data_IF_432457124259
#
_entry.id   IF_432457124259
#
_cell.length_a   1.000
_cell.length_b   1.000
_cell.length_c   1.000
_cell.angle_alpha   90.00
_cell.angle_beta   90.00
_cell.angle_gamma   90.00
#
_symmetry.space_group_name_H-M   'P 1'
#
loop_
_entity.id
_entity.type
_entity.pdbx_description
1 polymer ?
#
# COMPACT_ATOMS: atom_id res chain seq x y z
N UNK A 1 12.96 -8.15 2.95
CA UNK A 1 12.01 -6.95 2.36
C UNK A 1 11.22 -6.86 3.63
N UNK A 2 11.60 -5.63 4.16
CA UNK A 2 10.37 -5.75 5.88
C UNK A 2 9.08 -5.95 5.39
N UNK A 3 8.34 -5.89 3.88
CA UNK A 3 7.14 -5.83 3.73
C UNK A 3 6.78 -7.19 3.34
N UNK A 4 8.00 -7.60 2.81
CA UNK A 4 7.55 -9.24 2.46
C UNK A 4 7.94 -10.18 3.51
N UNK A 5 8.38 -9.79 4.45
CA UNK A 5 8.68 -10.75 5.70
C UNK A 5 7.44 -10.12 7.02
N UNK A 6 7.07 -9.46 7.08
CA UNK A 6 6.03 -8.96 7.94
C UNK A 6 5.10 -9.60 7.84
N UNK A 7 4.46 -10.24 9.14
CA UNK A 7 3.45 -10.81 9.77
C UNK A 7 2.49 -10.09 10.88
N UNK A 8 1.48 -10.14 10.88
CA UNK A 8 0.05 -9.59 11.53
C UNK A 8 0.58 -10.66 12.98
N UNK A 9 1.17 -9.74 14.02
CA UNK A 9 1.20 -10.32 15.26
C UNK A 9 -0.14 -10.61 16.42
N UNK A 10 -1.27 -9.68 15.92
CA UNK A 10 -2.36 -9.59 16.43
C UNK A 10 -3.32 -10.85 15.83
N UNK A 11 -3.13 -11.31 14.46
CA UNK A 11 -3.55 -12.33 13.60
C UNK A 11 -3.52 -13.67 14.38
N UNK A 12 -4.32 -14.54 14.96
CA UNK A 12 -3.66 -15.98 15.28
C UNK A 12 -2.98 -17.09 14.40
N UNK A 13 -3.09 -16.43 13.16
CA UNK A 13 -3.20 -17.31 11.69
C UNK A 13 -2.31 -16.75 11.27
N UNK A 14 -0.99 -15.67 11.66
CA UNK A 14 0.76 -15.55 11.15
C UNK A 14 -0.02 -14.59 10.04
N UNK A 15 -1.14 -13.84 9.37
CA UNK A 15 -1.07 -13.50 8.26
C UNK A 15 0.24 -12.45 7.85
N UNK A 16 0.81 -12.77 6.30
CA UNK A 16 1.15 -11.70 5.84
C UNK A 16 0.63 -10.96 5.34
N UNK A 17 1.24 -9.17 5.02
CA UNK A 17 0.64 -8.35 4.57
C UNK A 17 -0.19 -8.58 3.23
N UNK A 18 -0.20 -9.65 2.34
CA UNK A 18 -0.96 -9.83 1.20
C UNK A 18 -2.43 -10.75 2.01
N UNK A 19 -2.24 -11.26 2.77
CA UNK A 19 -3.91 -12.38 3.35
C UNK A 19 -4.19 -11.12 4.02
N UNK A 20 -4.00 -10.38 4.60
CA UNK A 20 -4.82 -9.28 5.52
C UNK A 20 -5.37 -8.52 4.01
N UNK A 21 -4.64 -7.80 2.92
CA UNK A 21 -5.26 -7.04 2.08
C UNK A 21 -6.35 -7.93 1.40
N UNK A 22 -5.85 -9.02 1.37
CA UNK A 22 -6.97 -10.55 0.77
C UNK A 22 -8.51 -10.74 1.82
N UNK A 23 -7.93 -10.59 2.96
CA UNK A 23 -8.89 -10.64 3.95
C UNK A 23 -10.07 -9.06 3.34
N UNK A 24 -9.27 -8.07 3.93
CA UNK A 24 -10.13 -6.82 3.93
C UNK A 24 -10.50 -6.89 2.85
N UNK A 25 -10.51 -7.52 1.40
CA UNK A 25 -10.65 -6.85 0.11
C UNK A 25 -10.15 -5.45 -0.60
N UNK A 26 -8.92 -5.42 -0.43
CA UNK A 26 -8.29 -4.50 -1.03
C UNK A 26 -7.43 -4.45 -2.19
N UNK A 27 -7.92 -4.59 -3.22
CA UNK A 27 -7.15 -5.01 -4.75
C UNK A 27 -6.43 -3.71 -4.98
N UNK A 28 -6.83 -2.96 -5.07
CA UNK A 28 -6.30 -1.44 -4.85
C UNK A 28 -4.48 -1.17 -4.53
N UNK A 29 -4.62 -1.86 -3.37
CA UNK A 29 -3.41 -2.01 -2.21
C UNK A 29 -2.39 -3.12 -2.87
N UNK A 30 -2.94 -4.32 -3.13
CA UNK A 30 -2.21 -5.11 -3.52
C UNK A 30 -1.54 -5.05 -4.83
N UNK A 31 -2.21 -4.23 -6.48
CA UNK A 31 -1.84 -3.92 -7.08
C UNK A 31 -0.80 -2.71 -7.11
N UNK A 32 -1.01 -1.83 -6.17
CA UNK A 32 0.17 -0.90 -6.09
C UNK A 32 1.38 -1.40 -5.51
N UNK A 33 1.32 -2.35 -4.40
CA UNK A 33 2.32 -2.85 -3.64
C UNK A 33 3.31 -4.06 -4.83
N UNK A 34 2.34 -4.79 -5.79
CA UNK A 34 2.97 -5.78 -6.40
C UNK A 34 3.92 -4.55 -7.54
N UNK A 35 3.23 -3.70 -8.38
CA UNK A 35 4.09 -2.60 -8.98
C UNK A 35 5.53 -1.45 -8.41
N UNK A 36 5.20 -1.52 -7.20
CA UNK A 36 6.17 -0.81 -6.08
C UNK A 36 7.25 -1.45 -5.75
N UNK A 37 6.86 -2.95 -5.07
CA UNK A 37 7.84 -3.65 -4.17
C UNK A 37 7.86 -5.10 -5.34
N UNK A 38 8.86 -5.69 -5.09
CA UNK A 38 9.21 -7.10 -5.57
C UNK A 38 8.40 -7.82 -4.42
N UNK A 39 6.83 -8.08 -3.95
CA UNK A 39 6.17 -8.99 -3.42
C UNK A 39 6.15 -10.03 -3.82
N UNK A 40 6.45 -11.58 -2.89
CA UNK A 40 6.37 -12.89 -3.54
C UNK A 40 4.85 -12.95 -3.06
N UNK A 41 4.12 -12.72 -4.00
CA UNK A 41 2.64 -12.98 -3.86
C UNK A 41 1.98 -14.79 -3.84
N UNK A 42 3.11 -15.66 -4.01
CA UNK A 42 2.84 -16.94 -3.05
C UNK A 42 3.30 -17.60 -1.93
N UNK A 43 3.47 -16.74 -1.12
CA UNK A 43 4.16 -16.60 0.11
C UNK A 43 2.81 -17.03 1.08
N UNK A 44 3.37 -18.27 1.79
CA UNK A 44 2.45 -18.88 2.85
C UNK A 44 2.21 -18.26 4.42
N UNK A 45 1.12 -18.01 4.44
CA UNK A 45 0.56 -18.04 6.06
C UNK A 45 0.79 -18.91 7.00
N UNK A 46 1.21 -18.44 8.33
CA UNK A 46 2.14 -19.81 9.14
C UNK A 46 1.04 -20.95 9.40
N UNK A 47 -0.47 -20.43 9.61
CA UNK A 47 -1.31 -21.58 10.57
C UNK A 47 -1.39 -22.61 9.67
N UNK A 48 -1.48 -22.39 8.23
CA UNK A 48 -2.13 -23.53 7.26
C UNK A 48 -1.45 -23.59 5.87
N UNK A 49 -0.13 -23.08 5.68
CA UNK A 49 0.35 -22.99 4.32
C UNK A 49 -0.20 -22.41 3.11
N UNK A 50 -1.34 -21.97 3.63
CA UNK A 50 -1.98 -21.54 2.54
C UNK A 50 -1.87 -19.87 1.81
N UNK A 51 -1.48 -19.34 0.79
CA UNK A 51 -1.19 -18.77 0.14
C UNK A 51 -2.59 -17.43 -0.14
N UNK A 52 -2.41 -16.76 -0.20
CA UNK A 52 -3.38 -15.09 -0.04
C UNK A 52 -4.08 -15.62 -1.88
N UNK A 53 -4.12 -16.33 -2.43
CA UNK A 53 -4.55 -16.86 -3.92
C UNK A 53 -5.60 -18.35 -3.43
N UNK A 54 -5.12 -18.52 -2.61
CA UNK A 54 -6.07 -19.97 -1.86
C UNK A 54 -7.00 -19.51 -0.53
N UNK A 55 -6.66 -18.41 0.22
CA UNK A 55 -7.76 -17.45 1.12
C UNK A 55 -8.69 -16.65 0.03
N UNK A 56 -8.73 -16.27 -1.29
CA UNK A 56 -9.31 -15.74 -2.24
C UNK A 56 -10.44 -16.96 -2.85
N UNK A 57 -9.97 -17.54 -3.31
CA UNK A 57 -10.64 -18.73 -3.66
C UNK A 57 -11.70 -19.22 -2.24
N UNK A 58 -11.13 -19.63 -1.42
CA UNK A 58 -12.07 -20.28 -0.26
C UNK A 58 -12.80 -19.12 0.28
N UNK A 59 -12.79 -17.53 -0.43
CA UNK A 59 -13.76 -16.74 0.22
C UNK A 59 -14.88 -16.39 -1.15
N UNK A 60 -14.24 -17.30 -2.11
CA UNK A 60 -15.38 -16.83 -3.27
C UNK A 60 -15.01 -15.41 -4.30
N UNK A 61 -14.17 -15.00 -3.94
CA UNK A 61 -13.74 -13.59 -4.35
C UNK A 61 -13.17 -13.25 -5.86
N UNK A 62 -14.03 -13.78 -7.03
CA UNK A 62 -13.69 -13.90 -8.31
C UNK A 62 -12.30 -13.06 -8.70
N UNK A 63 -12.73 -11.79 -7.92
CA UNK A 63 -11.99 -10.01 -8.95
C UNK A 63 -10.71 -10.12 -7.91
N UNK A 64 -10.80 -10.91 -6.77
CA UNK A 64 -9.81 -10.57 -5.97
C UNK A 64 -8.64 -11.98 -6.53
N UNK A 65 -9.46 -13.40 -7.20
CA UNK A 65 -8.48 -14.41 -8.01
C UNK A 65 -8.23 -14.38 -9.43
N UNK A 66 -8.75 -13.28 -9.98
CA UNK A 66 -8.83 -12.57 -11.29
C UNK A 66 -7.16 -11.49 -11.13
N UNK A 67 -7.35 -10.45 -10.10
CA UNK A 67 -6.31 -9.61 -9.40
C UNK A 67 -5.15 -10.88 -9.44
N UNK A 68 -5.14 -11.72 -8.41
CA UNK A 68 -3.24 -12.28 -7.81
C UNK A 68 -3.19 -13.56 -8.82
N UNK A 69 -3.50 -13.79 -9.74
CA UNK A 69 -3.67 -14.92 -11.27
C UNK A 69 -2.89 -13.85 -12.41
N UNK A 70 -3.39 -12.18 -12.14
CA UNK A 70 -2.78 -11.39 -13.02
C UNK A 70 -1.16 -10.55 -12.97
N UNK A 71 -0.94 -10.50 -11.45
CA UNK A 71 0.01 -10.46 -10.89
C UNK A 71 0.75 -11.76 -11.28
N UNK A 72 0.78 -12.65 -10.65
CA UNK A 72 1.51 -14.14 -11.17
C UNK A 72 1.61 -14.27 -12.06
N UNK A 73 0.86 -14.13 -13.45
CA UNK A 73 1.68 -14.08 -14.94
C UNK A 73 2.65 -13.01 -15.49
N UNK A 74 2.79 -11.58 -14.77
CA UNK A 74 3.14 -10.56 -15.39
C UNK A 74 4.92 -10.83 -14.50
N UNK A 75 4.57 -11.53 -13.13
CA UNK A 75 5.73 -12.38 -12.65
C UNK A 75 6.73 -13.04 -14.05
N UNK A 76 6.10 -13.60 -14.39
CA UNK A 76 6.69 -14.61 -15.82
C UNK A 76 7.46 -14.20 -16.77
N UNK A 77 7.40 -12.55 -17.38
CA UNK A 77 7.23 -11.56 -17.66
C UNK A 77 8.46 -10.76 -17.89
N UNK A 78 9.01 -10.57 -16.46
CA UNK A 78 9.95 -10.26 -15.86
C UNK A 78 11.25 -10.65 -15.52
N UNK A 79 11.21 -12.41 -16.32
CA UNK A 79 12.26 -12.62 -15.69
C UNK A 79 13.49 -12.82 -17.28
N UNK A 80 14.03 -12.01 -17.61
CA UNK A 80 15.65 -11.53 -17.97
C UNK A 80 15.64 -11.77 -19.67
N UNK A 81 16.70 -10.81 -20.22
CA UNK A 81 17.86 -10.62 -19.58
C UNK A 81 18.74 -9.28 -19.74
N UNK A 82 19.20 -8.86 -18.82
CA UNK A 82 20.20 -8.18 -18.79
C UNK A 82 19.64 -6.53 -19.13
N UNK A 83 18.90 -5.71 -18.31
CA UNK A 83 19.01 -4.50 -18.53
C UNK A 83 18.99 -3.64 -17.04
N UNK A 84 19.96 -2.76 -16.93
CA UNK A 84 20.13 -1.87 -15.72
C UNK A 84 19.34 -1.17 -16.28
N UNK A 85 17.79 -1.09 -15.76
CA UNK A 85 16.78 -0.02 -15.15
C UNK A 85 17.30 0.58 -13.64
N UNK A 86 18.41 1.58 -13.89
CA UNK A 86 18.78 2.60 -12.68
C UNK A 86 18.16 2.93 -11.70
N UNK A 87 18.66 3.04 -10.73
CA UNK A 87 18.00 3.06 -9.02
C UNK A 87 17.82 4.93 -9.03
N UNK A 88 16.94 5.33 -10.91
CA UNK A 88 16.41 6.68 -10.45
C UNK A 88 15.04 7.16 -10.46
N UNK A 89 14.37 5.92 -10.57
CA UNK A 89 12.95 6.36 -10.88
C UNK A 89 11.73 5.75 -9.31
N UNK A 90 12.52 5.31 -8.27
CA UNK A 90 11.59 4.83 -6.71
C UNK A 90 11.88 6.04 -6.27
N UNK A 91 12.73 7.20 -6.40
CA UNK A 91 12.94 8.31 -5.27
C UNK A 91 11.75 9.48 -6.13
N UNK A 92 11.10 9.47 -7.28
CA UNK A 92 9.88 10.67 -7.81
C UNK A 92 8.61 10.60 -6.87
N UNK A 93 8.44 9.70 -6.00
CA UNK A 93 6.92 8.95 -5.62
C UNK A 93 6.41 9.92 -4.88
N UNK A 94 7.13 10.02 -3.74
CA UNK A 94 6.99 10.12 -2.10
C UNK A 94 6.68 11.19 -1.77
N UNK A 95 5.26 11.52 -2.46
CA UNK A 95 4.40 13.19 -2.41
C UNK A 95 4.01 13.16 -0.68
N UNK A 96 4.30 14.33 0.14
CA UNK A 96 4.10 14.59 1.61
C UNK A 96 3.12 15.07 1.98
N UNK A 97 2.10 14.50 2.20
CA UNK A 97 0.51 15.80 2.24
C UNK A 97 0.76 16.27 4.07
N UNK A 98 0.68 17.57 3.79
CA UNK A 98 0.87 18.44 5.68
C UNK A 98 -0.79 18.68 5.48
N UNK A 99 -1.15 18.86 7.06
CA UNK A 99 -1.80 19.83 7.51
C UNK A 99 -2.06 20.34 8.39
N UNK A 100 -2.07 22.05 8.01
CA UNK A 100 -1.55 22.88 8.91
C UNK A 100 -3.09 23.80 9.19
N UNK A 101 -3.41 23.14 10.85
CA UNK A 101 -4.47 23.28 11.63
C UNK A 101 -4.31 24.89 12.34
N UNK A 102 -5.45 26.19 12.21
CA UNK A 102 -5.41 27.15 12.78
C UNK A 102 -6.81 26.44 13.59
N UNK A 103 -6.18 27.08 15.33
CA UNK A 103 -7.07 26.66 16.17
C UNK A 103 -7.18 28.15 16.70
N UNK A 104 -8.28 27.82 18.00
CA UNK A 104 -8.64 28.93 18.47
C UNK A 104 -8.27 28.51 19.87
N UNK A 105 -7.47 27.89 20.34
CA UNK A 105 -6.89 27.78 21.89
C UNK A 105 -6.08 26.22 22.30
N UNK A 106 -5.47 25.91 23.12
CA UNK A 106 -4.76 24.36 23.08
C UNK A 106 -5.77 24.07 24.13
N UNK A 107 -6.11 24.33 25.19
CA UNK A 107 -7.21 24.11 26.44
C UNK A 107 -8.43 23.26 25.84
N UNK A 108 -9.01 24.47 25.04
CA UNK A 108 -10.17 23.82 23.85
C UNK A 108 -10.22 24.45 22.36
N UNK A 109 -9.80 23.03 22.13
CA UNK A 109 -9.20 23.90 20.18
C UNK A 109 -10.39 24.08 19.21
N UNK A 110 -11.06 24.84 18.82
CA UNK A 110 -12.08 24.35 18.10
C UNK A 110 -10.81 24.84 16.31
N UNK A 111 -11.21 24.36 15.49
CA UNK A 111 -10.77 24.79 14.31
C UNK A 111 -11.06 25.44 13.51
N UNK A 112 -10.66 26.67 12.78
CA UNK A 112 -11.51 28.06 12.32
C UNK A 112 -10.79 27.71 11.38
N UNK A 113 -9.33 26.68 10.62
CA UNK A 113 -9.09 26.77 9.43
C UNK A 113 -8.30 25.41 9.53
N UNK A 114 -8.14 24.97 7.94
CA UNK A 114 -7.41 24.09 7.41
C UNK A 114 -6.67 24.05 6.06
N UNK A 115 -5.33 23.91 6.22
CA UNK A 115 -5.05 23.85 4.98
C UNK A 115 -4.29 22.53 4.84
N UNK A 116 -4.60 22.15 3.67
CA UNK A 116 -3.50 20.64 3.24
C UNK A 116 -2.70 20.67 2.23
N UNK A 117 -1.62 20.71 2.29
CA UNK A 117 -0.42 20.87 1.33
C UNK A 117 0.13 19.56 0.69
N UNK A 118 0.28 19.77 -0.48
CA UNK A 118 0.88 18.54 -0.85
C UNK A 118 2.52 19.08 -1.33
N UNK A 119 3.44 18.29 -0.76
CA UNK A 119 4.98 18.45 -1.28
C UNK A 119 5.48 17.17 -2.22
N UNK A 120 6.72 17.80 -2.54
CA UNK A 120 7.13 16.46 -3.08
C UNK A 120 8.02 16.16 -1.80
N UNK A 121 9.29 14.86 -1.98
CA UNK A 121 10.05 14.74 -0.74
C UNK A 121 11.21 15.41 -0.19
N UNK A 122 11.62 16.45 -1.25
CA UNK A 122 12.03 17.64 -1.32
C UNK A 122 11.90 19.05 -0.03
N UNK A 123 10.27 18.91 -0.14
CA UNK A 123 9.33 19.63 0.34
C UNK A 123 9.17 21.45 -0.49
N UNK A 124 9.10 20.43 -1.88
CA UNK A 124 8.62 21.40 -3.28
C UNK A 124 7.09 21.06 -3.21
N UNK A 125 6.30 22.46 -2.77
CA UNK A 125 4.85 22.36 -3.21
C UNK A 125 4.38 22.13 -4.32
N UNK A 126 3.59 21.54 -4.53
CA UNK A 126 3.05 20.83 -5.30
C UNK A 126 1.46 21.46 -6.01
N UNK A 127 0.58 21.57 -4.93
CA UNK A 127 -0.76 21.77 -4.63
C UNK A 127 -1.25 21.99 -2.63
N UNK A 128 -1.93 23.16 -3.19
CA UNK A 128 -2.64 23.80 -1.97
C UNK A 128 -4.06 23.80 -1.25
N UNK A 129 -4.71 23.16 -0.39
CA UNK A 129 -6.33 23.12 -0.73
C UNK A 129 -6.53 24.44 0.58
N UNK A 130 -7.46 25.03 1.09
CA UNK A 130 -7.54 25.62 2.22
C UNK A 130 -9.15 25.60 2.36
N UNK A 131 -9.64 25.35 3.49
CA UNK A 131 -11.31 25.08 3.98
C UNK A 131 -11.17 26.32 5.55
N UNK A 132 -11.98 27.37 5.51
CA UNK A 132 -12.57 27.92 6.48
C UNK A 132 -13.83 27.88 7.04
N UNK A 133 -13.82 26.90 8.34
CA UNK A 133 -14.75 26.72 9.34
C UNK A 133 -15.60 27.70 10.14
N UNK A 134 -16.59 28.26 9.83
CA UNK A 134 -17.40 29.22 10.81
C UNK A 134 -17.46 28.70 12.06
#
# INVERSE_FOLDING_TARGET
DPIAEWRNPMNQKGNTLLHELVEKNCPDVIQHLARSHKLDIDVPRESDDKTPLDLAQFKDNEDMVNLLDELNDEKITQQSPDGDVSEVDKRKRLNIVWLDLEMTSIEDPKIMECAVIITDKYLRELERGKLFLQ
#
